data_IF_923549568501
#
_entry.id   IF_923549568501
#
_cell.length_a   1.000
_cell.length_b   1.000
_cell.length_c   1.000
_cell.angle_alpha   90.00
_cell.angle_beta   90.00
_cell.angle_gamma   90.00
#
_symmetry.space_group_name_H-M   'P 1'
#
loop_
_entity.id
_entity.type
_entity.pdbx_description
1 polymer ?
#
# COMPACT_ATOMS: atom_id res chain seq x y z
N UNK A 1 -17.35 -27.37 -13.50
CA UNK A 1 -16.58 -26.68 -15.05
C UNK A 1 -15.37 -27.18 -15.02
N UNK A 2 -14.89 -27.74 -15.68
CA UNK A 2 -13.39 -27.93 -15.72
C UNK A 2 -13.02 -27.15 -16.77
N UNK A 3 -12.78 -26.03 -16.89
CA UNK A 3 -11.52 -25.03 -18.00
C UNK A 3 -10.30 -25.12 -17.65
N UNK A 4 -9.92 -25.36 -18.55
CA UNK A 4 -8.26 -24.79 -18.83
C UNK A 4 -7.75 -23.62 -18.23
N UNK A 5 -7.05 -22.90 -17.21
CA UNK A 5 -6.30 -21.80 -17.00
C UNK A 5 -5.86 -21.05 -18.47
N UNK A 6 -5.29 -21.67 -19.50
CA UNK A 6 -4.91 -21.45 -20.81
C UNK A 6 -6.46 -21.06 -21.33
N UNK A 7 -7.01 -21.27 -21.40
CA UNK A 7 -8.52 -20.88 -22.20
C UNK A 7 -9.28 -20.02 -21.66
N UNK A 8 -9.05 -19.41 -20.02
CA UNK A 8 -9.23 -18.70 -19.46
C UNK A 8 -8.87 -17.22 -19.95
N UNK A 9 -7.68 -17.52 -19.47
CA UNK A 9 -6.41 -16.29 -20.33
C UNK A 9 -6.98 -15.74 -21.61
N UNK A 10 -6.76 -16.90 -22.27
CA UNK A 10 -7.20 -16.52 -23.82
C UNK A 10 -8.32 -16.23 -24.31
N UNK A 11 -9.45 -16.20 -22.99
CA UNK A 11 -10.77 -15.42 -23.18
C UNK A 11 -10.64 -14.09 -22.50
N UNK A 12 -10.02 -14.13 -21.78
CA UNK A 12 -10.17 -12.34 -21.39
C UNK A 12 -9.45 -11.52 -22.25
N UNK A 13 -7.88 -12.15 -22.78
CA UNK A 13 -7.19 -11.02 -23.46
C UNK A 13 -8.10 -11.07 -25.11
N UNK A 14 -8.98 -11.79 -25.20
CA UNK A 14 -9.56 -11.44 -26.56
C UNK A 14 -10.51 -10.43 -26.40
N UNK A 15 -10.83 -10.33 -24.90
CA UNK A 15 -12.01 -9.12 -24.47
C UNK A 15 -10.88 -7.93 -24.08
N UNK A 16 -9.89 -7.58 -24.44
CA UNK A 16 -8.96 -6.86 -24.34
C UNK A 16 -8.94 -6.90 -22.16
N UNK A 17 -8.87 -7.67 -22.22
CA UNK A 17 -8.81 -7.73 -20.30
C UNK A 17 -7.38 -7.96 -19.72
N UNK A 18 -7.01 -6.79 -19.28
CA UNK A 18 -5.75 -7.38 -18.65
C UNK A 18 -5.31 -7.49 -17.48
N UNK A 19 -4.31 -8.24 -16.66
CA UNK A 19 -4.27 -8.28 -15.10
C UNK A 19 -3.57 -6.97 -14.66
N UNK A 20 -3.67 -6.56 -14.04
CA UNK A 20 -3.37 -5.43 -13.45
C UNK A 20 -3.13 -5.82 -12.05
N UNK A 21 -2.45 -5.41 -11.29
CA UNK A 21 -2.21 -5.36 -9.83
C UNK A 21 -2.91 -4.20 -8.73
N UNK A 22 -3.39 -4.63 -8.03
CA UNK A 22 -3.71 -3.62 -6.96
C UNK A 22 -2.67 -2.30 -6.27
N UNK A 23 -2.50 -1.41 -6.21
CA UNK A 23 -1.32 -0.63 -5.62
C UNK A 23 -2.31 -0.58 -4.03
N UNK A 24 -1.46 -0.83 -3.25
CA UNK A 24 -1.58 -0.81 -1.64
C UNK A 24 -1.46 0.81 -1.54
N UNK A 25 -2.36 1.27 -0.55
CA UNK A 25 -1.91 3.01 0.00
C UNK A 25 -2.26 2.37 1.49
N UNK A 26 -1.90 4.11 1.68
CA UNK A 26 -1.99 4.06 3.28
C UNK A 26 -3.36 4.43 3.29
N UNK A 27 -4.37 4.61 4.30
CA UNK A 27 -5.31 5.03 4.63
C UNK A 27 -5.43 6.24 4.98
N UNK A 28 -5.08 7.88 4.51
CA UNK A 28 -5.18 8.74 5.33
C UNK A 28 -6.52 9.38 5.11
N UNK A 29 -6.71 9.98 6.52
CA UNK A 29 -7.57 11.38 6.63
C UNK A 29 -7.01 12.47 6.58
N UNK A 30 -7.93 12.95 6.12
CA UNK A 30 -8.04 14.50 5.21
C UNK A 30 -7.01 15.49 6.02
N UNK A 31 -7.12 15.37 7.15
CA UNK A 31 -6.11 16.42 8.19
C UNK A 31 -4.72 15.56 8.71
N UNK A 32 -4.49 14.25 7.55
CA UNK A 32 -3.04 13.42 8.23
C UNK A 32 -2.32 14.68 6.92
N UNK A 33 -2.75 14.97 5.59
CA UNK A 33 -1.66 15.45 4.73
C UNK A 33 -1.07 17.14 5.43
N UNK A 34 -1.97 17.85 6.14
CA UNK A 34 -1.42 18.88 6.50
C UNK A 34 0.04 18.73 7.64
N UNK A 35 -0.43 17.70 8.60
CA UNK A 35 0.38 17.89 9.35
C UNK A 35 1.57 16.37 9.25
N UNK A 36 1.52 16.06 8.00
CA UNK A 36 2.74 15.17 7.64
C UNK A 36 3.66 16.64 6.69
N UNK A 37 3.13 17.39 6.49
CA UNK A 37 3.89 18.48 5.82
C UNK A 37 4.61 19.14 6.57
N UNK A 38 3.40 19.42 7.63
CA UNK A 38 4.11 20.56 9.06
C UNK A 38 5.35 19.61 9.61
N UNK A 39 5.21 18.37 10.03
CA UNK A 39 6.20 17.31 10.93
C UNK A 39 7.49 17.62 9.31
N UNK A 40 7.27 17.29 8.61
CA UNK A 40 8.38 17.21 7.64
C UNK A 40 9.40 18.56 7.40
N UNK A 41 8.51 19.61 7.49
CA UNK A 41 9.31 20.76 7.28
C UNK A 41 9.85 21.19 8.90
N UNK A 42 9.54 20.80 9.83
CA UNK A 42 10.06 20.98 11.30
C UNK A 42 11.46 19.78 11.53
N UNK A 43 11.37 19.11 10.68
CA UNK A 43 12.19 17.76 10.75
C UNK A 43 13.57 18.83 9.65
N UNK A 44 12.60 19.09 8.94
CA UNK A 44 14.02 19.56 7.87
C UNK A 44 15.12 21.02 8.66
N UNK A 45 14.38 21.90 9.42
CA UNK A 45 14.38 22.68 10.24
C UNK A 45 15.50 22.11 10.71
N UNK A 46 15.07 21.00 11.76
CA UNK A 46 16.02 20.69 12.71
C UNK A 46 16.98 19.71 12.06
N UNK A 47 16.95 19.54 11.10
CA UNK A 47 18.50 19.15 10.50
C UNK A 47 19.20 20.14 9.78
N UNK A 48 18.85 21.34 9.30
CA UNK A 48 19.49 22.54 8.83
C UNK A 48 20.24 22.97 10.04
N UNK A 49 19.77 22.62 11.26
CA UNK A 49 20.02 23.63 12.87
C UNK A 49 21.30 22.55 13.00
N UNK A 50 21.16 21.29 13.08
CA UNK A 50 22.10 20.00 13.42
C UNK A 50 22.19 19.08 12.13
N UNK A 51 23.06 18.88 11.13
CA UNK A 51 23.20 18.11 10.53
C UNK A 51 23.18 16.74 11.14
N UNK A 52 23.35 16.29 12.24
CA UNK A 52 23.66 15.06 13.00
C UNK A 52 22.29 14.57 13.87
N UNK A 53 21.55 15.57 13.53
CA UNK A 53 20.01 15.74 14.58
C UNK A 53 19.08 13.78 14.43
N UNK A 54 19.42 13.91 13.17
CA UNK A 54 18.46 12.84 12.27
C UNK A 54 19.32 11.53 12.61
N UNK A 55 20.62 11.72 12.68
CA UNK A 55 20.84 10.08 13.31
C UNK A 55 21.11 10.33 14.64
N UNK A 56 20.87 10.48 15.32
CA UNK A 56 20.16 10.56 16.74
C UNK A 56 19.34 10.12 16.97
N UNK A 57 18.10 9.83 15.96
CA UNK A 57 17.09 9.43 16.55
C UNK A 57 16.93 8.27 16.70
N UNK A 58 16.18 7.42 17.48
CA UNK A 58 16.12 6.08 17.87
C UNK A 58 14.62 5.97 17.66
N UNK A 59 14.31 4.86 16.27
CA UNK A 59 13.15 5.00 16.04
C UNK A 59 12.75 3.36 16.44
N UNK A 60 11.39 3.27 16.93
CA UNK A 60 11.05 2.02 17.44
C UNK A 60 9.80 1.75 17.08
N UNK A 61 9.38 0.78 17.02
CA UNK A 61 7.97 0.11 16.01
C UNK A 61 7.40 -1.29 16.27
N UNK A 62 6.42 -1.42 16.85
CA UNK A 62 5.60 -2.96 16.79
C UNK A 62 5.34 -3.41 15.79
N UNK A 63 5.33 -4.50 15.66
CA UNK A 63 5.44 -5.77 14.64
C UNK A 63 4.44 -6.78 15.04
N UNK A 64 3.14 -6.71 14.81
CA UNK A 64 2.62 -7.98 14.86
C UNK A 64 2.47 -9.21 13.96
N UNK A 65 2.87 -10.25 14.64
CA UNK A 65 2.68 -11.58 13.72
C UNK A 65 1.64 -12.34 14.32
N UNK A 66 1.35 -12.69 13.28
CA UNK A 66 -0.27 -14.12 13.25
C UNK A 66 0.03 -14.95 13.01
N UNK A 67 -0.66 -16.08 13.21
CA UNK A 67 -0.75 -17.46 12.79
C UNK A 67 -1.39 -17.28 11.03
N UNK A 68 -2.24 -16.70 10.93
CA UNK A 68 -3.42 -16.66 9.74
C UNK A 68 -2.28 -15.70 9.02
N UNK A 69 -1.78 -16.45 7.65
CA UNK A 69 -0.92 -16.15 6.91
C UNK A 69 -1.05 -14.61 6.73
N UNK A 70 0.07 -14.16 6.30
CA UNK A 70 -0.09 -13.03 5.59
C UNK A 70 -0.64 -13.16 4.23
N UNK A 71 -1.90 -12.43 4.13
CA UNK A 71 -2.54 -12.78 2.44
C UNK A 71 -1.76 -12.59 1.86
N UNK A 72 -0.99 -12.80 0.93
CA UNK A 72 -0.15 -12.70 -0.39
C UNK A 72 -1.44 -11.85 -1.15
N UNK A 73 -1.21 -10.61 -1.13
CA UNK A 73 -1.68 -9.22 -1.73
C UNK A 73 -1.22 -9.23 -3.06
N UNK A 74 -0.30 -10.03 -3.13
CA UNK A 74 0.78 -9.52 -4.40
C UNK A 74 -0.23 -10.49 -5.66
N UNK A 75 -0.70 -11.59 -5.15
CA UNK A 75 -1.76 -12.50 -6.43
C UNK A 75 -2.96 -12.00 -6.46
N UNK A 76 -3.37 -10.67 -5.88
CA UNK A 76 -4.39 -9.98 -6.19
C UNK A 76 -4.28 -9.16 -7.46
N UNK A 77 -5.28 -9.67 -8.93
CA UNK A 77 -5.11 -8.94 -9.92
C UNK A 77 -6.60 -8.72 -10.09
N UNK A 78 -6.62 -7.64 -11.19
CA UNK A 78 -7.95 -7.19 -11.22
C UNK A 78 -7.92 -7.23 -13.14
N UNK A 79 -8.72 -7.80 -14.15
CA UNK A 79 -9.11 -7.59 -15.31
C UNK A 79 -9.92 -6.15 -15.62
N UNK A 80 -9.68 -5.39 -15.78
CA UNK A 80 -10.32 -4.42 -16.47
C UNK A 80 -9.51 -4.05 -18.23
N UNK A 81 -10.01 -3.86 -19.02
CA UNK A 81 -9.68 -3.07 -20.56
C UNK A 81 -8.85 -2.56 -20.09
N UNK A 82 -8.54 -1.61 -19.40
CA UNK A 82 -7.86 -0.59 -19.59
C UNK A 82 -6.95 -0.42 -17.78
N UNK A 83 -5.84 -0.03 -17.55
CA UNK A 83 -5.05 0.15 -16.14
C UNK A 83 -6.40 1.26 -15.50
N UNK A 84 -6.65 0.43 -14.46
CA UNK A 84 -7.62 1.93 -13.45
C UNK A 84 -7.07 2.19 -12.51
N UNK A 85 -5.78 2.02 -12.48
CA UNK A 85 -4.94 2.44 -11.42
C UNK A 85 -5.31 1.94 -9.85
N UNK A 86 -6.13 0.97 -9.66
CA UNK A 86 -6.82 0.63 -8.79
C UNK A 86 -6.19 0.47 -7.37
N UNK A 87 -6.79 1.26 -6.53
CA UNK A 87 -5.98 1.30 -4.96
C UNK A 87 -6.78 0.59 -4.15
N UNK A 88 -6.15 -0.21 -3.29
CA UNK A 88 -6.45 -0.81 -2.07
C UNK A 88 -6.50 -0.15 -1.16
N UNK A 89 -6.88 1.01 -0.12
CA UNK A 89 -6.38 1.24 0.68
C UNK A 89 -5.72 -0.13 2.03
N UNK A 90 -4.90 0.41 2.79
CA UNK A 90 -4.99 -0.81 3.77
C UNK A 90 -5.73 -0.26 5.06
N UNK A 91 -6.61 -1.10 5.81
CA UNK A 91 -7.44 -0.75 6.50
C UNK A 91 -6.58 -0.18 7.61
N UNK A 92 -7.08 0.84 8.26
CA UNK A 92 -6.40 1.65 9.61
C UNK A 92 -6.71 0.48 10.69
N UNK A 93 -6.44 -0.35 11.15
CA UNK A 93 -6.69 -0.98 12.54
C UNK A 93 -6.15 -0.38 13.42
N UNK A 94 -7.15 0.06 13.73
CA UNK A 94 -7.55 0.81 15.29
C UNK A 94 -7.24 -0.45 16.45
N UNK A 95 -6.48 -0.29 17.22
CA UNK A 95 -6.12 -0.89 18.04
C UNK A 95 -7.36 -1.08 19.25
N UNK A 96 -7.98 -2.13 19.31
CA UNK A 96 -8.69 -2.16 19.90
C UNK A 96 -8.54 -2.00 21.64
N UNK A 97 -8.72 -1.07 21.97
CA UNK A 97 -9.34 -0.66 23.62
C UNK A 97 -9.47 -2.69 24.41
#
# INVERSE_FOLDING_TARGET
MNVSSSTVHRLLRAEGLYPYRYRTVQGLHPGDFPRRTDFCEWLLQQHETDKAFIAHILKTDEARFTRDGVFNSRNNHMWPGSNSNAIRPQNIRTAGL
#
